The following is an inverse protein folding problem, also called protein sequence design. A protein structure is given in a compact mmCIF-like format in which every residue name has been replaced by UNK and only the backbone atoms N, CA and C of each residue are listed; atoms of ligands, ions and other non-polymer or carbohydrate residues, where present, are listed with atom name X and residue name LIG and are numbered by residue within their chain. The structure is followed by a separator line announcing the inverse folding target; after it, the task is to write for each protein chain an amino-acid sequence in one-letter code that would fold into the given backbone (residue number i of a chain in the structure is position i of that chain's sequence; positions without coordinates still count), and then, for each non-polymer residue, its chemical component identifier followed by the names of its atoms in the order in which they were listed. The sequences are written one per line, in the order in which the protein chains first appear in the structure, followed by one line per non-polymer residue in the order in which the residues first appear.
data_IF_920130231937
#
_entry.id   IF_920130231937
#
_cell.length_a   1.000
_cell.length_b   1.000
_cell.length_c   1.000
_cell.angle_alpha   90.00
_cell.angle_beta   90.00
_cell.angle_gamma   90.00
#
_symmetry.space_group_name_H-M   'P 1'
#
loop_
_entity.id
_entity.type
_entity.pdbx_description
1 polymer ?
#
# COMPACT_ATOMS: atom_id res chain seq x y z
N UNK A 1 43.80 -31.32 -7.62
CA UNK A 1 42.70 -30.21 -8.01
C UNK A 1 41.54 -30.68 -7.13
N UNK A 2 41.25 -32.38 -7.15
CA UNK A 2 39.27 -32.25 -7.02
C UNK A 2 39.70 -31.72 -5.38
N UNK A 3 40.28 -31.47 -4.34
CA UNK A 3 39.93 -30.73 -3.12
C UNK A 3 39.47 -29.50 -3.04
N UNK A 4 40.09 -28.71 -3.94
CA UNK A 4 39.59 -27.07 -3.47
C UNK A 4 38.05 -26.89 -4.82
N UNK A 5 37.66 -28.17 -5.32
CA UNK A 5 36.54 -27.99 -5.97
C UNK A 5 35.55 -28.46 -4.67
N UNK A 6 35.89 -29.33 -3.74
CA UNK A 6 34.57 -29.83 -2.88
C UNK A 6 34.45 -28.62 -1.90
N UNK A 7 35.50 -27.95 -1.41
CA UNK A 7 35.36 -26.69 -0.35
C UNK A 7 34.26 -25.58 -0.72
N UNK A 8 34.70 -25.38 -1.93
CA UNK A 8 33.87 -24.48 -2.76
C UNK A 8 32.00 -24.76 -3.37
N UNK A 9 32.13 -25.85 -3.57
CA UNK A 9 30.21 -26.37 -3.32
C UNK A 9 29.90 -26.16 -1.93
N UNK A 10 30.50 -27.23 -0.74
CA UNK A 10 29.77 -27.24 0.43
C UNK A 10 30.34 -25.71 0.95
N UNK A 11 30.78 -24.93 0.86
CA UNK A 11 30.59 -23.26 1.45
C UNK A 11 29.35 -22.58 0.18
N UNK A 12 29.21 -22.97 -0.80
CA UNK A 12 28.50 -22.14 -1.42
C UNK A 12 26.61 -23.34 -1.31
N UNK A 13 26.83 -24.60 -1.41
CA UNK A 13 25.53 -24.74 -0.76
C UNK A 13 25.44 -24.62 0.94
N UNK A 14 25.84 -24.53 1.49
CA UNK A 14 25.94 -23.82 3.37
C UNK A 14 25.28 -22.30 2.85
N UNK A 15 26.05 -21.49 2.02
CA UNK A 15 25.69 -19.95 1.99
C UNK A 15 23.92 -19.79 1.57
N UNK A 16 23.94 -20.76 0.46
CA UNK A 16 22.35 -20.93 0.16
C UNK A 16 21.71 -21.33 1.01
N UNK A 17 21.53 -22.81 1.64
CA UNK A 17 20.85 -23.18 2.73
C UNK A 17 20.65 -22.23 3.96
N UNK A 18 21.38 -21.29 4.27
CA UNK A 18 21.58 -20.05 5.14
C UNK A 18 20.38 -18.90 4.72
N UNK A 19 20.77 -18.53 3.63
CA UNK A 19 19.97 -17.21 2.78
C UNK A 19 18.86 -17.97 2.64
N UNK A 20 18.04 -19.29 2.37
CA UNK A 20 16.84 -19.87 2.33
C UNK A 20 16.01 -19.95 3.90
N UNK A 21 17.22 -20.17 4.86
CA UNK A 21 16.60 -20.22 5.71
C UNK A 21 16.21 -18.78 6.58
N UNK A 22 17.16 -17.79 6.49
CA UNK A 22 16.85 -16.25 6.72
C UNK A 22 15.37 -15.77 5.83
N UNK A 23 15.60 -16.21 5.19
CA UNK A 23 14.13 -15.35 4.13
C UNK A 23 13.08 -16.46 4.77
N UNK A 24 13.29 -17.58 4.86
CA UNK A 24 11.42 -17.89 5.50
C UNK A 24 11.42 -17.82 6.86
N UNK A 25 12.70 -17.16 7.79
CA UNK A 25 12.27 -16.59 9.22
C UNK A 25 11.76 -15.12 8.96
N UNK A 26 12.02 -14.48 8.23
CA UNK A 26 11.36 -13.17 7.60
C UNK A 26 9.91 -12.83 7.55
N UNK A 27 9.09 -14.31 6.74
CA UNK A 27 8.21 -14.60 6.38
C UNK A 27 7.06 -15.08 7.58
N UNK A 28 7.61 -15.14 8.64
CA UNK A 28 6.83 -15.54 10.01
C UNK A 28 6.12 -14.17 10.62
N UNK A 29 6.50 -13.05 10.25
CA UNK A 29 5.77 -12.11 11.00
C UNK A 29 4.48 -12.24 11.93
N UNK A 30 4.31 -11.84 12.55
CA UNK A 30 2.75 -12.67 13.48
C UNK A 30 1.71 -12.28 12.24
N UNK A 31 0.68 -13.34 11.85
CA UNK A 31 0.35 -13.57 11.24
C UNK A 31 -1.43 -13.01 11.77
N UNK A 32 -1.87 -11.64 10.83
CA UNK A 32 -3.09 -10.73 11.46
C UNK A 32 -4.43 -11.56 11.41
N UNK A 33 -5.08 -11.90 12.45
CA UNK A 33 -6.02 -12.79 11.85
C UNK A 33 -7.35 -12.47 11.39
N UNK A 34 -8.26 -13.21 10.93
CA UNK A 34 -8.81 -12.66 9.77
C UNK A 34 -9.89 -11.81 10.11
N UNK A 35 -10.81 -11.94 11.54
CA UNK A 35 -11.14 -10.68 12.37
C UNK A 35 -10.69 -9.99 12.31
N UNK A 36 -9.28 -9.68 12.67
CA UNK A 36 -8.67 -8.49 12.71
C UNK A 36 -8.23 -7.46 12.11
N UNK A 37 -8.37 -8.76 10.72
CA UNK A 37 -8.16 -7.75 9.11
C UNK A 37 -9.62 -6.86 9.16
N UNK A 38 -10.87 -8.01 9.21
CA UNK A 38 -12.08 -7.35 9.14
C UNK A 38 -12.53 -5.85 9.88
N UNK A 39 -11.78 -6.28 11.39
CA UNK A 39 -12.25 -5.01 12.37
C UNK A 39 -11.55 -3.83 12.31
N UNK A 40 -10.16 -3.61 11.91
CA UNK A 40 -9.63 -2.90 11.62
C UNK A 40 -8.78 -2.20 10.73
N UNK A 41 -9.20 -3.17 9.26
CA UNK A 41 -8.80 -3.15 7.90
C UNK A 41 -7.66 -2.86 7.70
N UNK A 42 -7.03 -1.73 7.38
CA UNK A 42 -5.38 -1.41 6.87
C UNK A 42 -5.12 -0.20 6.98
N UNK A 43 -3.65 0.71 7.66
CA UNK A 43 -4.08 1.85 7.69
C UNK A 43 -2.19 1.97 7.39
N UNK A 44 -1.95 2.90 6.59
CA UNK A 44 -0.50 3.40 6.13
C UNK A 44 -0.59 4.71 6.53
N UNK A 45 -0.28 5.24 8.06
CA UNK A 45 0.46 6.47 8.77
C UNK A 45 1.77 6.32 9.28
N UNK A 46 1.80 7.60 9.63
CA UNK A 46 3.01 7.97 10.41
C UNK A 46 4.14 7.68 9.98
N UNK A 47 5.37 6.65 10.54
CA UNK A 47 6.75 6.09 9.81
C UNK A 47 6.28 5.54 8.73
N UNK A 48 5.20 4.15 8.72
CA UNK A 48 4.99 3.41 7.58
C UNK A 48 4.62 4.17 6.51
N UNK A 49 4.35 5.54 6.42
CA UNK A 49 4.47 5.98 4.88
C UNK A 49 6.26 5.87 3.58
N UNK A 50 6.91 5.61 4.93
CA UNK A 50 8.50 5.13 4.29
C UNK A 50 8.24 4.07 3.25
N UNK A 51 7.68 3.06 3.59
CA UNK A 51 7.35 1.92 2.97
C UNK A 51 6.48 1.98 1.80
N UNK A 52 5.78 3.18 1.63
CA UNK A 52 5.06 2.47 0.11
C UNK A 52 6.25 2.41 -1.04
N UNK A 53 5.65 2.16 -1.68
CA UNK A 53 5.84 2.36 -2.96
C UNK A 53 6.07 2.65 -4.23
N UNK A 54 7.09 3.55 -4.77
CA UNK A 54 6.80 4.22 -5.89
C UNK A 54 7.08 3.39 -7.50
N UNK A 55 5.93 3.48 -8.14
CA UNK A 55 6.64 2.79 -9.25
C UNK A 55 7.26 3.89 -10.48
N UNK A 56 7.76 3.38 -11.62
CA UNK A 56 8.39 4.43 -12.91
C UNK A 56 7.10 5.55 -13.45
N UNK A 57 7.49 6.47 -13.26
CA UNK A 57 7.05 8.02 -13.28
C UNK A 57 6.19 8.72 -12.32
N UNK A 58 6.01 7.86 -11.14
CA UNK A 58 5.69 8.37 -9.59
C UNK A 58 7.08 8.57 -8.86
N UNK A 59 7.08 9.78 -7.76
CA UNK A 59 8.01 9.79 -7.03
C UNK A 59 6.97 10.29 -5.79
N UNK A 60 7.99 10.11 -4.28
CA UNK A 60 7.49 10.54 -3.32
C UNK A 60 8.55 11.15 -1.98
N UNK A 61 8.58 11.75 -1.40
CA UNK A 61 9.35 11.98 -0.23
C UNK A 61 8.82 12.62 1.26
N UNK A 62 8.90 11.91 2.17
CA UNK A 62 8.82 11.36 3.36
C UNK A 62 8.95 12.94 4.07
N UNK A 63 8.31 13.12 5.22
CA UNK A 63 8.39 14.47 5.94
C UNK A 63 7.77 13.91 7.33
N UNK A 64 8.61 14.40 7.95
CA UNK A 64 8.82 13.56 9.36
C UNK A 64 7.97 14.55 10.23
N UNK A 65 7.21 13.87 11.29
CA UNK A 65 6.57 14.82 12.00
C UNK A 65 7.47 15.48 12.86
N UNK A 66 6.79 17.04 13.14
CA UNK A 66 7.32 18.16 14.01
C UNK A 66 6.09 18.22 15.38
N UNK A 67 6.42 19.57 15.95
CA UNK A 67 5.49 19.76 17.02
C UNK A 67 4.17 20.62 16.38
N UNK A 68 4.18 20.70 15.50
CA UNK A 68 2.98 20.95 15.02
C UNK A 68 2.05 20.55 13.80
N UNK A 69 3.22 19.83 12.65
CA UNK A 69 2.50 18.44 12.04
C UNK A 69 2.60 17.27 12.33
N UNK A 70 1.80 16.50 12.00
CA UNK A 70 2.10 15.08 12.03
C UNK A 70 2.90 14.94 10.92
N UNK A 71 3.36 13.83 10.48
CA UNK A 71 3.96 12.73 9.46
C UNK A 71 3.19 12.68 8.16
N UNK A 72 3.77 13.13 6.87
CA UNK A 72 2.95 12.92 5.67
C UNK A 72 3.74 12.64 4.24
N UNK A 73 3.99 12.36 3.27
CA UNK A 73 4.80 12.46 2.04
C UNK A 73 3.78 13.35 1.38
N UNK A 74 4.81 13.71 0.47
CA UNK A 74 4.55 14.97 -0.81
C UNK A 74 5.05 13.96 -1.94
N UNK A 75 4.23 13.92 -2.73
CA UNK A 75 4.25 13.22 -3.46
C UNK A 75 3.97 14.10 -5.36
N UNK A 76 4.61 13.42 -6.20
CA UNK A 76 3.90 13.75 -7.85
C UNK A 76 4.34 12.60 -8.42
N UNK A 77 3.82 13.29 -9.65
CA UNK A 77 4.26 12.35 -11.00
C UNK A 77 4.85 13.19 -12.40
N UNK A 78 5.86 12.70 -12.67
CA UNK A 78 6.55 13.15 -14.11
C UNK A 78 6.53 12.50 -15.19
N UNK A 79 5.87 11.87 -15.24
CA UNK A 79 5.25 10.79 -16.36
C UNK A 79 3.44 11.19 -16.21
N UNK A 80 2.56 11.45 -18.05
CA UNK A 80 1.44 11.18 -17.52
C UNK A 80 0.96 9.45 -17.45
N UNK A 81 -0.42 9.78 -16.94
CA UNK A 81 -0.87 8.81 -16.24
C UNK A 81 -1.09 7.61 -17.76
N UNK A 82 -1.80 8.32 -18.46
CA UNK A 82 -2.09 7.38 -20.10
C UNK A 82 -0.67 6.55 -20.42
N UNK A 83 0.29 7.38 -20.07
CA UNK A 83 1.70 6.67 -20.71
C UNK A 83 2.45 5.46 -19.52
N UNK A 84 1.83 5.45 -18.20
CA UNK A 84 2.43 4.33 -17.89
C UNK A 84 1.33 3.01 -17.19
N UNK A 85 1.62 2.30 -17.10
CA UNK A 85 1.15 0.86 -16.51
C UNK A 85 -0.02 1.16 -15.45
N UNK A 86 -0.97 -0.01 -16.33
CA UNK A 86 -2.20 0.43 -15.88
C UNK A 86 -2.82 0.70 -14.25
N UNK A 87 -1.40 -0.41 -13.79
CA UNK A 87 -1.19 -0.73 -11.99
C UNK A 87 -0.34 0.27 -11.54
N UNK A 88 0.33 1.21 -12.36
CA UNK A 88 1.32 2.09 -11.86
C UNK A 88 0.98 3.18 -10.93
N UNK A 89 1.80 3.63 -10.01
CA UNK A 89 1.06 4.62 -9.14
C UNK A 89 2.07 4.74 -7.66
N UNK A 90 2.09 5.47 -6.79
CA UNK A 90 2.19 5.26 -5.41
C UNK A 90 1.65 4.26 -5.00
N UNK A 91 1.91 3.57 -4.29
CA UNK A 91 1.05 1.86 -3.67
C UNK A 91 1.42 1.80 -2.00
N UNK A 92 0.02 1.26 -1.41
CA UNK A 92 0.37 0.53 -0.22
C UNK A 92 0.14 -0.72 -0.55
N UNK A 93 1.00 -1.71 -0.29
CA UNK A 93 0.62 -2.97 -0.73
C UNK A 93 0.10 -3.98 0.76
N UNK A 94 -0.92 -4.75 -0.02
CA UNK A 94 -1.75 -5.86 0.72
C UNK A 94 -1.32 -7.40 0.65
N UNK A 95 -0.81 -7.67 1.66
CA UNK A 95 -0.71 -8.90 1.34
C UNK A 95 -1.86 -10.34 1.51
N UNK A 96 -1.05 -11.49 0.73
CA UNK A 96 -2.59 -12.68 0.65
C UNK A 96 -3.33 -12.63 1.27
N UNK A 97 -3.29 -12.37 2.74
CA UNK A 97 -4.19 -12.36 3.80
C UNK A 97 -5.48 -11.45 3.36
N UNK A 98 -4.77 -10.46 3.36
CA UNK A 98 -5.98 -9.06 3.19
C UNK A 98 -6.89 -9.13 1.85
N UNK A 99 -6.09 -10.18 0.60
CA UNK A 99 -7.07 -10.68 -0.72
C UNK A 99 -8.06 -11.55 -0.43
N UNK A 100 -7.76 -12.15 0.62
CA UNK A 100 -8.70 -13.63 0.57
C UNK A 100 -9.48 -13.03 1.48
N UNK A 101 -9.53 -12.21 2.51
CA UNK A 101 -10.45 -11.99 3.63
C UNK A 101 -11.42 -10.85 3.02
N UNK A 102 -10.96 -9.93 2.34
CA UNK A 102 -11.38 -8.47 1.78
C UNK A 102 -12.48 -8.88 0.27
N UNK A 103 -11.81 -10.44 -0.22
CA UNK A 103 -12.84 -10.81 -1.25
C UNK A 103 -14.03 -10.71 -1.09
N UNK A 104 -15.55 -10.31 -2.01
CA UNK A 104 -16.27 -9.97 -1.69
C UNK A 104 -17.31 -9.11 -0.56
N UNK A 105 -16.06 -8.54 0.10
CA UNK A 105 -16.98 -7.66 1.14
C UNK A 105 -16.78 -6.00 0.84
N UNK A 106 -17.80 -4.78 1.51
CA UNK A 106 -17.90 -3.58 0.64
C UNK A 106 -17.08 -3.24 1.51
N UNK A 107 -15.64 -2.28 0.67
CA UNK A 107 -14.78 -1.63 1.40
C UNK A 107 -14.95 0.00 1.11
N UNK A 108 -14.38 0.37 2.07
CA UNK A 108 -13.67 1.83 1.80
C UNK A 108 -12.22 2.36 2.05
N UNK A 109 -12.08 2.91 0.79
CA UNK A 109 -10.49 3.33 0.55
C UNK A 109 -10.16 4.69 0.96
N UNK A 110 -9.88 5.28 1.80
CA UNK A 110 -9.55 6.61 2.09
C UNK A 110 -8.37 6.95 2.36
N UNK A 111 -8.29 8.17 1.37
CA UNK A 111 -6.43 8.68 1.62
C UNK A 111 -6.59 10.27 1.70
N UNK A 112 -6.00 10.73 2.99
CA UNK A 112 -6.09 11.98 3.50
C UNK A 112 -5.09 13.13 2.76
N UNK A 113 -5.53 14.01 2.05
CA UNK A 113 -4.76 14.47 1.56
C UNK A 113 -4.88 16.22 1.26
N UNK A 114 -3.74 16.82 0.18
CA UNK A 114 -4.61 17.88 0.93
C UNK A 114 -3.30 18.63 -0.70
N UNK A 115 -3.80 19.82 -1.20
CA UNK A 115 -2.36 20.77 -2.07
C UNK A 115 -1.32 20.62 -1.77
N UNK A 116 0.21 20.68 -1.81
CA UNK A 116 1.15 21.80 -1.25
C UNK A 116 1.16 22.80 -1.27
N UNK A 117 1.62 23.64 -0.58
CA UNK A 117 1.88 24.68 -0.66
C UNK A 117 2.67 25.73 -1.56
N UNK A 118 3.63 24.78 -2.07
CA UNK A 118 4.82 25.03 -3.14
C UNK A 118 4.20 25.22 -4.27
N UNK A 119 4.14 24.16 -4.31
CA UNK A 119 3.92 23.81 -6.23
C UNK A 119 2.65 23.14 -6.24
N UNK A 120 1.47 23.64 -5.63
CA UNK A 120 -0.01 23.08 -5.95
C UNK A 120 -0.36 22.17 -7.14
N UNK A 121 -0.95 20.77 -6.76
CA UNK A 121 -1.55 20.16 -7.49
C UNK A 121 -3.01 20.15 -7.57
N UNK A 122 -3.80 20.26 -8.24
CA UNK A 122 -5.16 20.52 -8.63
C UNK A 122 -6.10 18.93 -8.28
N UNK A 123 -5.32 18.11 -8.88
CA UNK A 123 -6.22 16.92 -8.44
C UNK A 123 -5.53 15.25 -8.91
N UNK A 124 -5.99 14.13 -8.14
CA UNK A 124 -5.42 13.14 -8.00
C UNK A 124 -6.03 12.07 -8.13
N UNK A 125 -5.58 10.80 -8.63
CA UNK A 125 -6.62 9.70 -8.66
C UNK A 125 -6.12 8.84 -7.69
N UNK A 126 -6.89 7.91 -7.29
CA UNK A 126 -6.71 6.94 -6.49
C UNK A 126 -7.19 5.69 -6.99
N UNK A 127 -7.05 4.78 -6.52
CA UNK A 127 -7.46 3.44 -6.99
C UNK A 127 -7.15 1.94 -5.70
N UNK A 128 -7.90 0.84 -5.92
CA UNK A 128 -7.72 -0.66 -5.74
C UNK A 128 -7.36 -1.25 -6.34
N UNK A 129 -6.46 -1.98 -6.18
CA UNK A 129 -6.23 -2.84 -7.24
C UNK A 129 -5.80 -4.51 -7.22
N UNK A 130 -6.26 -5.49 -8.20
CA UNK A 130 -6.19 -6.50 -7.45
C UNK A 130 -5.31 -7.47 -8.33
N UNK A 131 -5.13 -8.43 -7.91
CA UNK A 131 -4.11 -9.05 -9.27
C UNK A 131 -4.93 -10.56 -9.66
N UNK A 132 -5.88 -9.79 -10.54
CA UNK A 132 -6.86 -10.93 -11.38
C UNK A 132 -8.05 -10.88 -11.04
N UNK A 133 -8.43 -10.20 -10.26
CA UNK A 133 -10.01 -10.20 -9.35
C UNK A 133 -10.66 -9.04 -10.08
N UNK A 134 -10.30 -8.60 -10.74
CA UNK A 134 -10.71 -7.14 -10.74
C UNK A 134 -10.08 -5.76 -9.94
N UNK A 135 -10.21 -4.58 -11.11
CA UNK A 135 -9.52 -3.56 -9.96
C UNK A 135 -10.88 -2.25 -9.79
N UNK A 136 -10.89 -1.64 -9.46
CA UNK A 136 -12.03 -0.45 -9.27
C UNK A 136 -11.47 0.63 -10.00
N UNK A 137 -10.69 0.69 -10.66
CA UNK A 137 -10.18 1.67 -11.76
C UNK A 137 -9.49 2.85 -11.05
N UNK A 138 -8.79 3.80 -11.99
CA UNK A 138 -8.52 4.99 -11.32
C UNK A 138 -9.49 6.22 -11.21
N UNK A 139 -9.82 6.65 -9.52
CA UNK A 139 -10.69 7.67 -9.92
C UNK A 139 -10.28 9.35 -8.94
N UNK A 140 -10.68 10.15 -10.19
CA UNK A 140 -9.87 11.53 -10.26
C UNK A 140 -10.73 11.86 -8.36
N UNK A 141 -9.70 13.02 -8.12
CA UNK A 141 -10.26 13.82 -6.99
C UNK A 141 -9.60 15.20 -6.77
N UNK A 142 -11.04 15.94 -6.71
CA UNK A 142 -9.96 17.53 -6.52
C UNK A 142 -9.52 17.90 -5.28
N UNK A 143 -8.57 18.46 -5.55
CA UNK A 143 -7.40 18.36 -4.17
C UNK A 143 -7.76 19.98 -3.38
N UNK A 144 -8.01 20.32 -2.49
CA UNK A 144 -8.12 21.53 -1.20
C UNK A 144 -6.73 21.82 -0.88
N UNK A 145 -6.83 23.05 -0.60
CA UNK A 145 -5.29 23.75 0.49
C UNK A 145 -5.71 23.36 2.00
N UNK A 146 -7.05 22.90 2.27
CA UNK A 146 -6.90 21.86 3.58
C UNK A 146 -7.19 20.56 3.43
N UNK A 147 -6.35 19.70 4.67
CA UNK A 147 -6.57 18.20 4.60
C UNK A 147 -7.68 17.71 4.87
N UNK A 148 -8.01 16.95 3.60
CA UNK A 148 -8.88 16.49 3.47
C UNK A 148 -9.55 14.92 3.31
N UNK A 149 -9.82 14.08 3.87
CA UNK A 149 -10.32 12.76 3.21
C UNK A 149 -11.32 12.71 2.20
N UNK A 150 -10.07 11.65 1.29
CA UNK A 150 -10.73 11.55 -0.42
C UNK A 150 -11.36 10.12 0.12
N UNK A 151 -12.55 9.66 -0.43
CA UNK A 151 -13.33 8.12 -0.48
C UNK A 151 -13.25 7.28 -1.83
N UNK A 152 -13.36 6.13 -1.91
CA UNK A 152 -13.41 5.56 -2.95
C UNK A 152 -14.05 4.05 -2.15
N UNK A 153 -15.86 4.12 -2.52
CA UNK A 153 -16.24 2.48 -2.53
C UNK A 153 -15.75 1.56 -3.58
N UNK A 154 -15.73 0.49 -2.47
CA UNK A 154 -15.20 -0.23 -4.18
C UNK A 154 -15.89 -1.84 -3.24
N UNK A 155 -15.87 -2.99 -4.16
CA UNK A 155 -16.17 -4.24 -3.54
C UNK A 155 -15.58 -5.05 -4.62
N UNK A 156 -14.24 -5.57 -4.16
CA UNK A 156 -13.28 -6.55 -4.83
C UNK A 156 -14.01 -8.08 -5.08
N UNK A 157 -13.96 -8.82 -6.30
CA UNK A 157 -14.18 -10.28 -6.39
C UNK A 157 -13.92 -11.11 -5.46
N UNK A 158 -14.94 -12.23 -4.99
CA UNK A 158 -13.94 -13.14 -4.19
C UNK A 158 -13.02 -13.96 -4.73
N UNK A 159 -11.64 -13.57 -4.32
CA UNK A 159 -10.35 -14.91 -5.11
C UNK A 159 -11.00 -16.42 -5.35
N UNK A 160 -10.77 -16.89 -6.54
CA UNK A 160 -10.77 -18.12 -6.84
C UNK A 160 -9.70 -18.97 -6.76
N UNK A 161 -8.72 -18.25 -7.07
CA UNK A 161 -7.24 -18.62 -7.10
C UNK A 161 -6.33 -18.89 -5.89
N UNK A 162 -5.19 -18.88 -6.16
CA UNK A 162 -4.32 -18.54 -5.01
C UNK A 162 -4.72 -17.03 -4.44
N UNK A 163 -4.33 -16.95 -3.15
CA UNK A 163 -4.32 -15.23 -3.00
C UNK A 163 -3.10 -14.51 -3.07
N UNK A 164 -3.35 -13.09 -4.12
CA UNK A 164 -1.76 -12.52 -4.44
C UNK A 164 -1.79 -11.70 -4.16
N UNK A 165 -1.37 -10.37 -4.44
CA UNK A 165 -0.75 -8.85 -3.64
C UNK A 165 -2.31 -8.08 -4.11
N UNK A 166 -2.67 -7.10 -3.06
CA UNK A 166 -3.72 -6.41 -3.44
C UNK A 166 -2.81 -4.90 -3.33
N UNK A 167 -3.25 -4.04 -3.80
CA UNK A 167 -2.73 -2.64 -4.04
C UNK A 167 -3.94 -1.56 -4.07
N UNK A 168 -3.04 -0.46 -3.00
CA UNK A 168 -3.95 0.65 -2.56
C UNK A 168 -3.07 2.00 -3.21
N UNK A 169 -3.65 2.15 -4.71
CA UNK A 169 -2.70 2.95 -5.11
C UNK A 169 -3.09 5.16 -5.39
N UNK A 170 -2.21 5.45 -5.37
CA UNK A 170 -2.39 6.90 -5.57
C UNK A 170 -1.48 7.46 -6.85
N UNK A 171 -2.20 8.56 -7.62
CA UNK A 171 -1.34 8.98 -9.05
C UNK A 171 -1.22 10.67 -8.91
N UNK A 172 -0.50 10.97 -8.44
CA UNK A 172 -0.83 12.26 -8.32
C UNK A 172 -0.49 13.30 -9.14
N UNK A 173 -1.93 13.50 -10.27
CA UNK A 173 -1.49 14.47 -10.99
C UNK A 173 -1.35 13.55 -12.57
N UNK A 174 -2.88 13.56 -13.14
CA UNK A 174 -2.85 12.52 -14.53
C UNK A 174 -2.28 12.94 -15.61
N UNK A 175 -1.41 14.62 -15.99
CA UNK A 175 -0.76 14.69 -16.79
C UNK A 175 0.74 14.55 -16.72
N UNK A 176 1.17 14.35 -15.69
CA UNK A 176 2.82 14.58 -15.32
C UNK A 176 3.60 15.90 -15.16
N UNK A 177 2.64 16.37 -14.25
CA UNK A 177 3.50 18.10 -14.13
C UNK A 177 3.68 18.12 -13.45
N UNK A 178 4.80 17.62 -12.43
CA UNK A 178 5.74 17.59 -11.25
C UNK A 178 5.01 18.46 -10.36
N UNK A 179 3.56 18.68 -10.71
CA UNK A 179 2.74 19.23 -9.37
C UNK A 179 2.76 18.15 -8.16
N UNK A 180 3.03 19.20 -6.91
CA UNK A 180 2.79 18.67 -5.57
C UNK A 180 1.57 18.02 -4.97
N UNK A 181 1.20 17.11 -4.16
CA UNK A 181 0.28 16.53 -3.05
C UNK A 181 0.86 16.34 -1.85
N UNK A 182 0.24 16.81 -0.47
CA UNK A 182 0.66 16.09 -0.03
C UNK A 182 -0.14 15.36 1.28
N UNK A 183 0.30 13.79 1.51
CA UNK A 183 -0.49 12.74 1.87
C UNK A 183 -0.23 12.13 3.07
N UNK A 184 -1.40 12.30 4.15
CA UNK A 184 -0.80 11.89 5.46
C UNK A 184 -1.26 10.57 5.86
N UNK A 185 -2.28 9.93 5.35
CA UNK A 185 -2.40 8.61 4.89
C UNK A 185 -3.48 8.08 4.14
N UNK A 186 -3.45 6.60 4.18
CA UNK A 186 -3.85 5.74 3.44
C UNK A 186 -5.13 4.32 4.15
N UNK A 187 -5.91 4.42 4.05
CA UNK A 187 -6.85 3.44 5.21
C UNK A 187 -7.86 2.89 3.80
N UNK A 188 -7.85 1.94 4.42
CA UNK A 188 -8.97 0.75 3.82
C UNK A 188 -9.36 0.29 5.07
N UNK A 189 -10.93 0.61 5.03
CA UNK A 189 -12.04 0.25 5.99
C UNK A 189 -13.38 -0.90 5.57
N UNK A 190 -13.58 -1.98 6.07
CA UNK A 190 -14.47 -2.77 5.72
C UNK A 190 -15.96 -2.18 5.97
N UNK A 191 -16.68 -2.05 5.50
CA UNK A 191 -17.84 -1.26 5.84
C UNK A 191 -19.27 -2.39 6.23
N UNK A 192 -18.89 -3.37 5.90
CA UNK A 192 -20.01 -4.92 6.40
C UNK A 192 -19.69 -6.01 7.54
N UNK A 193 -18.85 -4.83 8.95
CA UNK A 193 -18.89 -5.60 9.94
C UNK A 193 -19.77 -6.22 10.46
N UNK A 194 -19.23 -7.22 10.74
CA UNK A 194 -20.51 -7.90 11.90
C UNK A 194 -20.55 -7.45 13.18
N UNK A 195 -21.30 -7.03 13.80
CA UNK A 195 -20.97 -6.28 15.51
C UNK A 195 -20.83 -6.94 16.44
N UNK A 196 -20.60 -8.33 16.24
CA UNK A 196 -20.64 -9.57 17.43
C UNK A 196 -19.10 -9.63 17.80
N UNK A 197 -17.93 -8.86 17.46
CA UNK A 197 -16.72 -9.55 16.93
C UNK A 197 -15.61 -8.42 18.04
N UNK A 198 -16.42 -7.26 18.48
CA UNK A 198 -15.64 -6.21 19.16
C UNK A 198 -14.74 -5.97 19.77
N UNK A 199 -14.40 -7.10 20.26
CA UNK A 199 -13.25 -7.44 21.60
C UNK A 199 -11.93 -7.60 21.74
N UNK A 200 -11.53 -8.62 20.44
CA UNK A 200 -10.14 -9.40 19.99
C UNK A 200 -9.14 -8.89 19.50
N UNK A 201 -9.28 -7.91 18.87
CA UNK A 201 -8.17 -7.20 18.39
C UNK A 201 -7.40 -6.33 18.56
N UNK A 202 -6.33 -6.35 19.89
CA UNK A 202 -5.35 -5.58 20.14
C UNK A 202 -4.39 -5.16 19.29
N UNK A 203 -4.11 -3.99 18.45
CA UNK A 203 -2.75 -4.15 17.74
C UNK A 203 -1.89 -3.29 17.99
N UNK A 204 -0.97 -4.01 18.62
CA UNK A 204 0.19 -3.96 19.81
C UNK A 204 1.03 -3.17 18.33
N UNK A 205 0.62 -1.59 18.69
CA UNK A 205 1.31 -0.36 17.69
C UNK A 205 2.61 -0.23 18.33
N UNK A 206 4.03 -0.70 17.54
CA UNK A 206 5.09 -0.95 18.47
C UNK A 206 6.03 -0.82 17.16
#
# INVERSE_FOLDING_TARGET
MIMKDFYFYTLSASFIAISIAVAMMQSTGPKVSDECIVENGYIVQGKKLENLTSSPGTNFTFMPSTQSSPSYITALSHVPRTKAQASAGIFAVLGPNYERVLGGRALSMIVSARKNKANALDEFDMGYFTAGTGDSGWKSRKLTAAWRDYVLYFTPAPSQDEPDIDYLGIWPGAGGEKKLMDVRYIKLEVLDKNMNTVNKCSYNNN
#
